data_IF_940210021892
#
_entry.id   IF_940210021892
#
_cell.length_a   1.000
_cell.length_b   1.000
_cell.length_c   1.000
_cell.angle_alpha   90.00
_cell.angle_beta   90.00
_cell.angle_gamma   90.00
#
_symmetry.space_group_name_H-M   'P 1'
#
loop_
_entity.id
_entity.type
_entity.pdbx_description
1 polymer ?
#
# COMPACT_ATOMS: atom_id res chain seq x y z
N UNK A 1 -5.40 -12.44 31.62
CA UNK A 1 -4.45 -12.51 30.09
C UNK A 1 -6.07 -11.85 29.69
N UNK A 2 -6.72 -11.00 29.29
CA UNK A 2 -8.01 -10.30 28.57
C UNK A 2 -8.07 -11.11 27.26
N UNK A 3 -9.23 -11.42 26.87
CA UNK A 3 -9.48 -11.82 25.76
C UNK A 3 -9.06 -11.24 24.33
N UNK A 4 -8.73 -9.99 24.41
CA UNK A 4 -7.93 -9.19 23.35
C UNK A 4 -6.98 -9.66 22.78
N UNK A 5 -6.04 -10.10 23.75
CA UNK A 5 -4.78 -10.69 23.48
C UNK A 5 -4.60 -12.47 22.36
N UNK A 6 -6.37 -12.50 22.87
CA UNK A 6 -6.23 -13.93 21.28
C UNK A 6 -7.27 -13.06 20.13
N UNK A 7 -7.81 -12.42 20.63
CA UNK A 7 -8.73 -11.89 19.36
C UNK A 7 -7.71 -10.80 18.25
N UNK A 8 -7.07 -9.85 18.59
CA UNK A 8 -6.19 -9.25 18.10
C UNK A 8 -5.27 -10.20 16.60
N UNK A 9 -4.32 -11.45 17.07
CA UNK A 9 -4.00 -11.88 16.13
C UNK A 9 -5.28 -12.67 15.18
N UNK A 10 -6.04 -13.10 15.34
CA UNK A 10 -7.58 -13.70 15.27
C UNK A 10 -8.08 -13.27 13.91
N UNK A 11 -8.16 -11.99 14.23
CA UNK A 11 -8.63 -10.79 13.28
C UNK A 11 -7.49 -10.56 12.11
N UNK A 12 -6.70 -10.47 12.65
CA UNK A 12 -5.54 -10.15 11.51
C UNK A 12 -5.65 -11.32 10.31
N UNK A 13 -5.39 -12.78 11.07
CA UNK A 13 -5.16 -13.78 10.45
C UNK A 13 -6.56 -13.80 9.50
N UNK A 14 -7.32 -13.60 10.20
CA UNK A 14 -8.93 -13.71 9.36
C UNK A 14 -9.44 -12.94 8.17
N UNK A 15 -8.14 -11.34 8.25
CA UNK A 15 -8.44 -10.37 7.05
C UNK A 15 -7.05 -11.04 5.86
N UNK A 16 -6.07 -11.64 6.32
CA UNK A 16 -5.35 -11.74 5.43
C UNK A 16 -5.87 -13.19 4.76
N UNK A 17 -6.38 -14.48 5.62
CA UNK A 17 -6.94 -15.38 4.78
C UNK A 17 -8.45 -14.87 4.07
N UNK A 18 -9.37 -14.45 4.73
CA UNK A 18 -10.56 -13.75 4.03
C UNK A 18 -10.05 -12.76 2.81
N UNK A 19 -9.00 -11.84 2.53
CA UNK A 19 -8.21 -11.20 1.69
C UNK A 19 -8.11 -12.20 0.25
N UNK A 20 -6.82 -12.74 0.77
CA UNK A 20 -6.52 -13.92 -0.10
C UNK A 20 -7.84 -14.41 -0.55
N UNK A 21 -8.68 -15.16 0.13
CA UNK A 21 -9.85 -15.80 -0.68
C UNK A 21 -10.60 -15.20 -1.30
N UNK A 22 -10.93 -13.52 -0.97
CA UNK A 22 -11.77 -12.61 -1.79
C UNK A 22 -11.55 -12.37 -2.89
N UNK A 23 -9.77 -12.52 -3.07
CA UNK A 23 -8.86 -11.94 -4.20
C UNK A 23 -8.40 -13.13 -5.08
N UNK A 24 -8.98 -14.13 -4.94
CA UNK A 24 -8.45 -15.41 -5.59
C UNK A 24 -9.30 -15.14 -7.08
N UNK A 25 -8.51 -16.23 -7.78
CA UNK A 25 -8.73 -16.03 -9.06
C UNK A 25 -9.79 -17.52 -8.62
N UNK A 26 -10.84 -17.42 -9.32
CA UNK A 26 -11.94 -18.52 -8.85
C UNK A 26 -12.28 -19.67 -10.00
N UNK A 27 -11.80 -18.83 -11.36
CA UNK A 27 -12.00 -19.68 -12.99
C UNK A 27 -10.55 -20.32 -13.09
N UNK A 28 -9.38 -20.17 -12.02
CA UNK A 28 -7.91 -20.82 -12.16
C UNK A 28 -8.06 -21.86 -11.66
N UNK A 29 -7.86 -23.03 -12.33
CA UNK A 29 -7.60 -24.80 -11.64
C UNK A 29 -5.91 -24.69 -11.30
N UNK A 30 -5.79 -25.08 -10.42
CA UNK A 30 -4.40 -25.64 -9.55
C UNK A 30 -3.65 -26.72 -10.76
N UNK A 31 -4.55 -27.60 -10.94
CA UNK A 31 -4.56 -29.03 -10.96
C UNK A 31 -4.99 -29.47 -12.73
N UNK A 32 -5.66 -28.20 -13.33
CA UNK A 32 -5.98 -28.50 -14.70
C UNK A 32 -5.37 -28.55 -15.47
N UNK A 33 -5.51 -29.65 -16.53
CA UNK A 33 -4.37 -29.85 -18.05
C UNK A 33 -4.66 -28.32 -18.53
N UNK A 34 -3.80 -28.18 -19.46
CA UNK A 34 -3.71 -26.54 -20.18
C UNK A 34 -4.57 -27.04 -21.50
N UNK A 35 -5.95 -26.50 -21.45
CA UNK A 35 -6.31 -25.86 -22.39
C UNK A 35 -5.92 -25.67 -23.29
N UNK A 36 -5.07 -25.61 -24.62
CA UNK A 36 -4.32 -24.56 -25.14
C UNK A 36 -5.49 -23.82 -26.12
N UNK A 37 -6.22 -23.33 -26.05
CA UNK A 37 -6.72 -22.17 -26.99
C UNK A 37 -6.20 -21.85 -28.20
N UNK A 38 -5.81 -22.81 -29.05
CA UNK A 38 -5.26 -22.30 -30.08
C UNK A 38 -6.20 -21.66 -30.97
N UNK A 39 -6.48 -20.16 -30.86
CA UNK A 39 -6.84 -19.33 -31.52
C UNK A 39 -6.40 -19.60 -33.01
N UNK A 40 -6.92 -20.56 -33.98
CA UNK A 40 -6.28 -20.28 -35.41
C UNK A 40 -7.49 -19.07 -35.56
N UNK A 41 -6.92 -18.36 -36.53
CA UNK A 41 -7.59 -17.21 -37.39
C UNK A 41 -8.08 -17.74 -39.09
N UNK A 42 -9.86 -18.36 -38.62
CA UNK A 42 -10.06 -18.79 -39.70
C UNK A 42 -10.51 -17.72 -40.62
N UNK A 43 -9.70 -17.15 -41.30
CA UNK A 43 -9.52 -16.63 -43.22
C UNK A 43 -10.41 -17.00 -43.70
N UNK A 44 -11.40 -16.89 -44.02
CA UNK A 44 -12.90 -17.19 -45.14
C UNK A 44 -11.97 -16.96 -46.55
N UNK A 45 -12.47 -17.57 -47.62
CA UNK A 45 -12.02 -18.38 -48.92
C UNK A 45 -12.09 -16.93 -49.68
N UNK A 46 -11.32 -17.25 -51.38
CA UNK A 46 -12.36 -17.61 -52.32
C UNK A 46 -11.46 -18.87 -53.07
N UNK A 47 -12.74 -19.58 -53.87
CA UNK A 47 -11.82 -20.90 -54.64
C UNK A 47 -10.67 -20.25 -55.92
N UNK A 48 -10.70 -20.92 -56.64
CA UNK A 48 -10.25 -20.73 -58.43
C UNK A 48 -9.39 -22.40 -58.69
N UNK A 49 -10.24 -22.97 -59.60
CA UNK A 49 -9.72 -23.86 -60.28
C UNK A 49 -8.09 -24.66 -60.90
N UNK A 50 -7.88 -25.62 -61.11
CA UNK A 50 -7.54 -26.55 -62.34
C UNK A 50 -5.72 -25.96 -62.70
N UNK A 51 -4.62 -26.87 -62.08
CA UNK A 51 -4.30 -27.59 -63.33
C UNK A 51 -2.72 -28.20 -62.58
N UNK A 52 -2.64 -29.26 -63.39
CA UNK A 52 -1.44 -30.68 -63.39
C UNK A 52 -0.52 -30.14 -63.48
N UNK A 53 0.87 -30.77 -63.47
CA UNK A 53 1.85 -30.89 -63.56
C UNK A 53 2.92 -32.28 -62.44
N UNK A 54 3.62 -32.68 -63.11
CA UNK A 54 4.12 -34.27 -62.16
C UNK A 54 5.78 -34.06 -62.14
N UNK A 55 6.39 -34.28 -61.17
CA UNK A 55 7.69 -34.06 -61.31
C UNK A 55 8.28 -34.68 -59.77
N UNK A 56 8.85 -35.70 -59.40
CA UNK A 56 9.38 -36.65 -58.71
C UNK A 56 10.27 -36.05 -58.50
N UNK A 57 11.10 -35.36 -56.85
CA UNK A 57 12.28 -35.95 -56.31
C UNK A 57 12.07 -36.11 -54.93
N UNK A 58 12.12 -36.84 -53.84
CA UNK A 58 12.25 -36.97 -52.48
C UNK A 58 13.82 -36.06 -52.04
N UNK A 59 13.79 -36.43 -51.00
CA UNK A 59 12.97 -36.19 -48.85
C UNK A 59 12.92 -35.18 -48.25
N UNK A 60 12.37 -34.27 -48.17
CA UNK A 60 11.74 -33.67 -46.70
C UNK A 60 13.35 -33.43 -46.23
N UNK A 61 14.26 -32.51 -46.14
CA UNK A 61 14.92 -31.90 -45.09
C UNK A 61 14.20 -31.56 -43.76
N UNK A 62 14.04 -32.27 -42.97
CA UNK A 62 13.49 -31.96 -41.85
C UNK A 62 13.62 -30.41 -40.69
N UNK A 63 14.18 -29.44 -41.31
CA UNK A 63 14.02 -28.36 -41.49
C UNK A 63 13.36 -26.59 -41.18
N UNK A 64 11.84 -26.60 -40.36
CA UNK A 64 11.21 -25.76 -40.46
C UNK A 64 9.78 -26.32 -39.14
N UNK A 65 10.14 -26.70 -38.22
CA UNK A 65 9.05 -26.83 -37.38
C UNK A 65 9.41 -26.74 -36.12
N UNK A 66 10.46 -26.13 -35.89
CA UNK A 66 10.50 -25.25 -34.51
C UNK A 66 11.18 -23.77 -35.00
N UNK A 67 10.92 -23.18 -35.92
CA UNK A 67 11.01 -21.39 -36.02
C UNK A 67 9.91 -21.24 -35.95
N UNK A 68 9.76 -20.33 -34.83
CA UNK A 68 8.25 -19.62 -34.40
C UNK A 68 7.89 -20.34 -32.89
N UNK A 69 8.22 -21.10 -31.98
CA UNK A 69 7.71 -20.46 -30.92
C UNK A 69 8.52 -19.71 -30.45
N UNK A 70 7.87 -18.75 -29.90
CA UNK A 70 8.32 -17.42 -29.55
C UNK A 70 9.28 -17.78 -28.01
N UNK A 71 10.52 -17.60 -28.67
CA UNK A 71 12.04 -17.49 -27.89
C UNK A 71 11.58 -16.12 -26.86
N UNK A 72 11.11 -16.53 -25.83
CA UNK A 72 11.14 -15.24 -25.05
C UNK A 72 12.61 -14.71 -24.39
N UNK A 73 13.22 -13.29 -24.10
CA UNK A 73 14.07 -13.90 -23.84
C UNK A 73 14.29 -13.41 -22.36
N UNK A 74 15.68 -14.58 -22.46
CA UNK A 74 16.18 -14.90 -20.80
C UNK A 74 16.66 -14.35 -19.72
N UNK A 75 16.73 -13.02 -20.38
CA UNK A 75 17.11 -12.02 -19.41
C UNK A 75 16.59 -10.58 -20.18
N UNK A 76 15.91 -10.02 -19.11
CA UNK A 76 14.84 -8.68 -19.10
C UNK A 76 15.45 -7.14 -18.38
N UNK A 77 15.36 -6.28 -19.28
CA UNK A 77 15.99 -5.17 -19.37
C UNK A 77 14.61 -4.28 -18.51
N UNK A 78 15.56 -3.78 -17.53
CA UNK A 78 15.36 -3.13 -16.23
C UNK A 78 15.72 -1.33 -16.28
N UNK A 79 15.03 -0.51 -15.70
CA UNK A 79 15.93 1.09 -16.17
C UNK A 79 15.79 1.02 -14.51
N UNK A 80 17.01 1.43 -14.01
CA UNK A 80 17.20 2.20 -12.50
C UNK A 80 17.52 3.63 -12.91
N UNK A 81 16.81 4.64 -12.02
CA UNK A 81 16.74 5.71 -12.09
C UNK A 81 17.29 6.14 -10.48
N UNK A 82 18.30 6.78 -10.29
CA UNK A 82 19.29 7.44 -8.89
C UNK A 82 19.26 8.39 -9.14
N UNK A 83 18.51 9.41 -8.47
CA UNK A 83 19.22 11.05 -8.15
C UNK A 83 18.90 11.69 -9.83
N UNK A 84 18.17 11.15 -10.97
CA UNK A 84 18.22 11.37 -12.04
C UNK A 84 18.74 10.91 -13.52
N UNK A 85 20.08 9.93 -12.61
CA UNK A 85 20.54 9.43 -13.53
C UNK A 85 19.84 8.23 -14.24
N UNK A 86 19.95 7.67 -15.31
CA UNK A 86 19.18 6.58 -15.74
C UNK A 86 19.88 5.54 -16.32
N UNK A 87 20.09 4.05 -15.22
CA UNK A 87 21.01 3.16 -15.73
C UNK A 87 20.48 2.18 -16.12
N UNK A 88 20.65 1.19 -17.41
CA UNK A 88 20.35 0.45 -18.02
C UNK A 88 20.60 -1.12 -17.49
N UNK A 89 19.82 -1.98 -16.72
CA UNK A 89 20.71 -3.01 -16.31
C UNK A 89 19.87 -4.11 -16.50
N UNK A 90 20.60 -5.40 -16.71
CA UNK A 90 19.81 -6.88 -17.08
C UNK A 90 19.57 -7.42 -15.89
N UNK A 91 18.28 -7.81 -16.09
CA UNK A 91 18.12 -9.12 -15.14
C UNK A 91 17.46 -10.39 -15.33
N UNK A 92 17.16 -11.13 -14.72
CA UNK A 92 16.88 -12.55 -14.75
C UNK A 92 15.57 -12.51 -15.41
N UNK A 93 14.95 -13.01 -16.75
CA UNK A 93 13.40 -13.01 -16.63
C UNK A 93 12.88 -14.77 -15.70
N UNK A 94 12.43 -14.32 -14.93
CA UNK A 94 11.32 -15.48 -14.32
C UNK A 94 10.40 -16.04 -14.81
N UNK A 95 9.84 -15.71 -15.88
CA UNK A 95 8.61 -16.25 -16.36
C UNK A 95 8.87 -18.14 -17.24
N UNK A 96 10.44 -18.45 -17.14
CA UNK A 96 10.50 -19.79 -17.38
C UNK A 96 10.05 -20.56 -15.94
N UNK A 97 9.68 -20.27 -15.17
CA UNK A 97 8.92 -20.87 -13.99
C UNK A 97 7.59 -20.72 -13.66
N UNK A 98 6.80 -19.97 -14.87
CA UNK A 98 5.56 -19.78 -14.77
C UNK A 98 4.11 -20.88 -14.67
N UNK A 99 4.57 -22.27 -14.83
CA UNK A 99 4.23 -23.13 -14.66
C UNK A 99 4.50 -24.35 -13.11
N UNK A 100 5.50 -23.69 -12.68
CA UNK A 100 5.79 -24.22 -11.61
C UNK A 100 4.77 -24.07 -10.01
N UNK A 101 4.57 -25.21 -9.26
CA UNK A 101 3.54 -25.31 -8.34
C UNK A 101 3.63 -24.25 -7.60
N UNK A 102 4.48 -22.83 -6.85
CA UNK A 102 3.97 -21.82 -6.50
C UNK A 102 3.88 -20.97 -7.60
N UNK A 103 4.33 -20.40 -8.43
CA UNK A 103 3.87 -19.81 -8.87
C UNK A 103 2.04 -19.87 -9.61
N UNK A 104 1.80 -21.18 -10.13
CA UNK A 104 0.52 -21.69 -9.62
C UNK A 104 -0.16 -21.40 -8.56
N UNK A 105 0.33 -21.19 -7.52
CA UNK A 105 -0.46 -20.74 -6.31
C UNK A 105 -0.41 -19.01 -6.44
N UNK A 106 0.32 -18.66 -6.73
CA UNK A 106 0.23 -17.33 -6.92
C UNK A 106 -0.50 -16.51 -7.86
N UNK A 107 -0.40 -17.49 -9.10
CA UNK A 107 -1.80 -17.26 -9.91
C UNK A 107 -3.28 -17.40 -9.39
N UNK A 108 -3.15 -18.34 -8.73
CA UNK A 108 -4.72 -18.59 -8.10
C UNK A 108 -4.78 -17.60 -6.53
N UNK A 109 -3.77 -17.01 -6.09
CA UNK A 109 -4.07 -16.35 -5.01
C UNK A 109 -3.24 -15.31 -5.08
N UNK A 110 -3.48 -13.91 -5.83
CA UNK A 110 -2.37 -12.95 -6.10
C UNK A 110 -2.22 -12.38 -4.99
N UNK A 111 -2.91 -12.22 -4.01
CA UNK A 111 -2.53 -11.21 -2.61
C UNK A 111 -1.79 -11.85 -1.95
N UNK A 112 -1.53 -12.97 -2.04
CA UNK A 112 -0.46 -13.93 -1.09
C UNK A 112 1.10 -13.12 -1.42
N UNK A 113 1.11 -12.65 -2.77
CA UNK A 113 2.32 -11.74 -2.91
C UNK A 113 2.50 -10.76 -2.13
N UNK A 114 1.63 -9.99 -1.27
CA UNK A 114 1.20 -8.86 -1.33
C UNK A 114 1.50 -8.97 0.66
N UNK A 115 0.87 -10.15 1.08
CA UNK A 115 1.48 -10.68 2.07
C UNK A 115 2.67 -10.94 2.69
N UNK A 116 3.27 -11.43 1.36
CA UNK A 116 4.73 -11.75 1.23
C UNK A 116 5.56 -10.61 1.73
N UNK A 117 5.22 -9.23 1.03
CA UNK A 117 5.66 -7.95 1.00
C UNK A 117 5.73 -7.35 2.64
N UNK A 118 4.26 -7.47 3.26
CA UNK A 118 4.37 -7.00 4.49
C UNK A 118 5.21 -8.02 5.39
N UNK A 119 5.34 -9.18 5.61
CA UNK A 119 6.29 -9.83 6.07
C UNK A 119 7.58 -9.51 5.80
N UNK A 120 7.98 -9.25 5.01
CA UNK A 120 9.29 -8.76 4.29
C UNK A 120 9.72 -7.28 5.12
N UNK A 121 8.94 -6.38 5.16
CA UNK A 121 8.73 -5.11 5.93
C UNK A 121 8.92 -5.46 7.54
N UNK A 122 7.83 -6.33 7.88
CA UNK A 122 7.80 -6.52 9.18
C UNK A 122 9.29 -7.21 9.98
N UNK A 123 10.09 -8.17 8.82
CA UNK A 123 11.07 -8.66 9.04
C UNK A 123 12.55 -7.64 9.29
N UNK A 124 12.72 -6.47 8.24
CA UNK A 124 13.28 -6.14 8.31
C UNK A 124 13.52 -4.84 9.07
N UNK A 125 12.20 -4.12 9.54
CA UNK A 125 12.05 -3.18 11.03
C UNK A 125 12.61 -4.60 12.16
N UNK A 126 12.11 -5.59 12.13
CA UNK A 126 12.19 -6.87 13.30
C UNK A 126 13.55 -6.82 13.71
N UNK A 127 14.74 -6.67 12.50
CA UNK A 127 16.18 -7.09 12.17
C UNK A 127 16.82 -5.84 13.13
N UNK A 128 16.24 -4.64 12.00
CA UNK A 128 16.85 -3.18 12.55
C UNK A 128 16.45 -2.62 14.03
N UNK A 129 15.46 -3.44 14.92
CA UNK A 129 15.10 -2.89 16.18
C UNK A 129 16.14 -3.80 16.47
N UNK A 130 16.59 -5.09 16.36
CA UNK A 130 17.26 -6.11 17.13
C UNK A 130 18.23 -5.92 17.24
N UNK A 131 18.95 -4.71 15.78
CA UNK A 131 20.67 -4.57 15.58
C UNK A 131 20.43 -2.80 16.72
N UNK A 132 19.65 -2.14 16.32
CA UNK A 132 18.91 -1.06 17.63
C UNK A 132 19.09 -1.45 19.36
N UNK A 133 18.75 -2.85 19.52
CA UNK A 133 18.65 -2.80 20.98
C UNK A 133 20.07 -3.42 21.30
N UNK A 134 20.75 -4.06 20.46
CA UNK A 134 22.24 -4.58 20.83
C UNK A 134 22.99 -2.77 20.85
N UNK A 135 22.91 -2.13 20.33
CA UNK A 135 23.56 -1.10 20.24
C UNK A 135 22.91 0.20 21.63
N UNK A 136 21.83 0.00 21.92
CA UNK A 136 21.32 0.92 22.86
C UNK A 136 21.94 0.78 24.77
N UNK A 137 22.76 1.42 24.70
CA UNK A 137 23.24 2.10 26.01
C UNK A 137 22.32 2.97 27.12
N UNK A 138 22.31 2.15 27.93
CA UNK A 138 21.05 3.36 29.03
C UNK A 138 20.87 4.57 28.52
N UNK A 139 21.60 5.29 27.97
CA UNK A 139 22.20 6.69 27.89
C UNK A 139 20.84 7.15 27.14
N UNK A 140 20.49 6.24 25.91
CA UNK A 140 19.90 6.55 24.96
C UNK A 140 18.44 6.52 25.26
N UNK A 141 17.91 6.39 26.59
CA UNK A 141 16.52 6.80 27.20
C UNK A 141 16.45 8.05 27.51
N UNK A 142 17.83 8.45 28.17
CA UNK A 142 17.69 9.95 28.63
C UNK A 142 17.65 10.93 27.65
N UNK A 143 18.51 10.12 26.55
CA UNK A 143 18.38 11.37 25.33
C UNK A 143 17.08 11.15 24.71
N UNK A 144 16.14 10.28 24.62
CA UNK A 144 15.17 10.21 24.16
C UNK A 144 14.32 11.19 24.89
N UNK A 145 13.90 10.59 26.12
CA UNK A 145 13.32 11.79 27.26
C UNK A 145 13.75 13.82 26.89
N UNK A 146 15.09 13.40 26.93
CA UNK A 146 15.18 14.73 26.39
C UNK A 146 14.91 15.87 25.34
N UNK A 147 15.05 15.04 23.98
CA UNK A 147 14.18 15.10 22.93
C UNK A 147 12.64 15.47 22.95
N UNK A 148 11.99 14.54 23.83
CA UNK A 148 10.54 14.61 23.96
C UNK A 148 10.24 16.14 24.66
N UNK A 149 10.93 16.44 25.69
CA UNK A 149 11.21 17.87 25.98
C UNK A 149 11.17 19.09 25.34
N UNK A 150 12.36 18.74 24.45
CA UNK A 150 12.41 19.95 23.17
C UNK A 150 11.29 20.03 22.54
N UNK A 151 10.27 18.76 21.52
CA UNK A 151 9.03 18.58 21.54
C UNK A 151 8.25 19.92 22.10
N UNK A 152 8.38 19.18 23.42
CA UNK A 152 7.14 20.28 23.81
C UNK A 152 7.22 21.58 24.08
N UNK A 153 8.63 21.91 24.65
CA UNK A 153 9.15 23.78 24.27
C UNK A 153 8.98 24.21 23.46
N UNK A 154 9.34 23.30 21.64
CA UNK A 154 8.83 23.87 20.90
C UNK A 154 7.49 23.98 20.76
N UNK A 155 6.80 23.21 21.19
CA UNK A 155 5.00 22.92 20.75
C UNK A 155 4.51 24.42 21.37
N UNK A 156 5.44 24.32 22.80
CA UNK A 156 4.39 25.31 24.00
C UNK A 156 5.08 26.99 23.00
N UNK A 157 6.34 27.11 22.47
CA UNK A 157 6.66 28.26 21.73
C UNK A 157 5.83 28.45 20.30
N UNK A 158 5.13 27.27 19.75
CA UNK A 158 4.70 27.70 18.77
C UNK A 158 3.16 28.16 19.40
N UNK A 159 2.60 27.96 20.37
CA UNK A 159 1.31 27.92 20.93
C UNK A 159 0.66 26.85 20.41
N UNK A 160 1.18 25.98 19.69
CA UNK A 160 -0.12 24.26 19.82
C UNK A 160 0.64 23.08 20.44
N UNK A 161 0.56 23.36 21.90
CA UNK A 161 1.04 22.44 22.92
C UNK A 161 -0.66 22.72 23.78
N UNK A 162 -1.64 21.69 23.17
CA UNK A 162 -3.15 21.11 23.27
C UNK A 162 -2.66 19.62 23.96
N UNK A 163 -1.73 18.80 23.82
CA UNK A 163 -1.68 17.37 23.96
C UNK A 163 -2.47 17.11 25.24
N UNK A 164 -2.13 17.80 26.33
CA UNK A 164 -2.47 17.98 27.98
C UNK A 164 -3.86 18.43 27.97
N UNK A 165 -4.27 19.02 27.61
CA UNK A 165 -5.90 19.88 27.45
C UNK A 165 -6.85 18.53 26.50
N UNK A 166 -6.50 18.14 26.03
CA UNK A 166 -6.94 17.17 24.95
C UNK A 166 -7.24 16.07 26.02
N UNK A 167 -6.06 15.38 26.54
CA UNK A 167 -5.48 14.02 27.36
C UNK A 167 -7.14 14.13 28.21
N UNK A 168 -6.75 15.66 29.39
CA UNK A 168 -7.31 15.66 30.61
C UNK A 168 -8.97 16.08 30.33
N UNK A 169 -9.45 16.28 29.13
CA UNK A 169 -10.81 16.09 28.32
C UNK A 169 -11.61 14.79 28.09
N UNK A 170 -10.44 13.96 27.74
CA UNK A 170 -10.62 12.65 27.47
C UNK A 170 -11.00 12.12 28.76
N UNK A 171 -10.05 11.94 29.72
CA UNK A 171 -9.82 11.09 30.60
C UNK A 171 -11.18 11.78 32.01
N UNK A 172 -11.76 12.49 31.53
CA UNK A 172 -12.99 13.18 32.27
C UNK A 172 -14.44 12.37 31.46
N UNK A 173 -14.12 11.78 30.04
CA UNK A 173 -15.13 11.22 30.01
C UNK A 173 -14.48 9.46 29.44
N UNK A 174 -14.71 8.61 30.73
CA UNK A 174 -14.46 7.31 30.42
C UNK A 174 -14.75 6.65 29.33
N UNK A 175 -15.90 6.58 28.83
CA UNK A 175 -16.71 6.20 27.54
C UNK A 175 -15.88 6.16 26.60
N UNK A 176 -15.62 7.98 26.37
CA UNK A 176 -14.80 8.40 25.01
C UNK A 176 -13.54 7.22 25.06
N UNK A 177 -12.79 7.87 25.73
CA UNK A 177 -11.25 7.28 26.60
C UNK A 177 -11.38 5.57 26.33
N UNK A 178 -12.56 5.19 26.58
CA UNK A 178 -12.50 3.37 26.21
C UNK A 178 -12.62 3.28 24.77
N UNK A 179 -13.50 3.69 23.85
CA UNK A 179 -13.37 3.56 22.50
C UNK A 179 -12.25 4.06 21.48
N UNK A 180 -12.05 5.18 22.54
CA UNK A 180 -10.59 6.44 21.67
C UNK A 180 -8.81 5.26 22.15
N UNK A 181 -8.91 4.77 23.43
CA UNK A 181 -8.17 3.33 23.05
C UNK A 181 -7.90 1.63 22.32
N UNK A 182 -9.78 1.72 22.19
CA UNK A 182 -9.88 0.83 20.99
C UNK A 182 -9.14 1.27 19.70
N UNK A 183 -9.76 2.69 19.26
CA UNK A 183 -9.40 3.11 18.05
C UNK A 183 -7.86 3.03 17.65
N UNK A 184 -6.87 3.49 18.56
CA UNK A 184 -5.83 3.75 18.82
C UNK A 184 -5.28 1.95 18.66
N UNK A 185 -5.46 1.22 19.35
CA UNK A 185 -5.04 0.13 19.31
C UNK A 185 -5.53 -0.77 18.11
N UNK A 186 -6.80 -0.82 17.14
CA UNK A 186 -7.04 -1.98 16.68
C UNK A 186 -6.96 -1.35 15.20
N UNK A 187 -7.09 0.22 14.83
CA UNK A 187 -7.55 0.73 13.25
C UNK A 187 -5.57 0.99 12.74
N UNK A 188 -5.21 0.70 13.64
CA UNK A 188 -3.76 0.73 12.64
C UNK A 188 -3.30 -0.59 11.73
N UNK A 189 -3.02 -1.66 12.75
CA UNK A 189 -3.24 -2.99 11.60
C UNK A 189 -4.01 -3.61 11.01
N UNK A 190 -4.93 -3.99 11.87
CA UNK A 190 -6.38 -3.89 11.36
C UNK A 190 -6.56 -3.72 10.34
N UNK A 191 -6.88 -1.85 10.47
CA UNK A 191 -7.33 -1.53 9.58
C UNK A 191 -6.76 -0.85 7.93
N UNK A 192 -5.19 -1.06 8.29
CA UNK A 192 -4.66 -0.65 7.33
C UNK A 192 -4.60 -2.17 6.50
N UNK A 193 -4.68 -3.00 6.93
CA UNK A 193 -4.60 -4.86 6.29
C UNK A 193 -6.16 -4.91 5.61
N UNK A 194 -7.01 -4.16 6.09
CA UNK A 194 -8.66 -4.25 6.07
C UNK A 194 -8.82 -2.95 4.23
N UNK A 195 -8.05 -1.77 4.53
CA UNK A 195 -7.72 -1.20 3.61
C UNK A 195 -7.40 -1.43 2.10
N UNK A 196 -5.97 -2.33 2.13
CA UNK A 196 -5.02 -3.01 1.21
C UNK A 196 -5.84 -4.10 0.81
N UNK A 197 -6.52 -4.78 1.38
CA UNK A 197 -7.55 -5.90 0.70
C UNK A 197 -8.48 -5.42 0.01
N UNK A 198 -8.87 -4.56 0.90
CA UNK A 198 -10.24 -3.45 -0.04
C UNK A 198 -9.67 -2.60 -1.26
N UNK A 199 -8.28 -2.11 -1.46
CA UNK A 199 -7.84 -1.06 -2.58
C UNK A 199 -7.40 -2.71 -3.47
N UNK A 200 -7.07 -3.68 -2.99
CA UNK A 200 -6.42 -4.75 -4.27
C UNK A 200 -7.91 -5.42 -4.83
N UNK A 201 -8.67 -4.99 -3.65
CA UNK A 201 -10.28 -6.07 -4.79
C UNK A 201 -10.35 -4.66 -5.77
N UNK A 202 -10.13 -3.72 -5.54
CA UNK A 202 -11.03 -2.64 -6.25
C UNK A 202 -10.26 -2.26 -7.33
N UNK A 203 -8.96 -2.11 -7.44
CA UNK A 203 -8.04 -1.55 -8.58
C UNK A 203 -7.63 -2.81 -9.42
N UNK A 204 -7.55 -4.60 -8.60
CA UNK A 204 -7.04 -5.34 -9.21
C UNK A 204 -8.44 -6.41 -9.18
N UNK A 205 -9.18 -7.14 -8.54
CA UNK A 205 -9.71 -8.26 -9.08
C UNK A 205 -11.25 -8.01 -9.79
N UNK A 206 -11.70 -6.65 -9.38
CA UNK A 206 -12.83 -5.82 -10.15
C UNK A 206 -12.44 -5.50 -11.70
N UNK A 207 -10.98 -5.21 -11.72
CA UNK A 207 -10.15 -4.53 -13.17
C UNK A 207 -9.56 -5.81 -14.09
N UNK A 208 -9.98 -7.05 -13.65
CA UNK A 208 -8.96 -7.67 -14.51
C UNK A 208 -10.06 -8.16 -15.86
N UNK A 209 -9.52 -7.87 -16.51
CA UNK A 209 -9.56 -8.29 -18.63
C UNK A 209 -9.03 -9.23 -19.16
N UNK A 210 -8.01 -10.00 -18.03
CA UNK A 210 -7.30 -11.33 -18.69
C UNK A 210 -8.19 -12.73 -18.47
N UNK A 211 -9.55 -12.74 -18.00
CA UNK A 211 -10.53 -13.56 -17.97
C UNK A 211 -11.80 -13.44 -18.52
N UNK A 212 -12.11 -14.18 -19.40
CA UNK A 212 -13.45 -14.20 -19.72
C UNK A 212 -14.54 -14.37 -18.51
N UNK A 213 -15.03 -13.28 -17.25
CA UNK A 213 -15.81 -13.85 -16.56
C UNK A 213 -17.17 -13.75 -17.46
N UNK A 214 -17.97 -15.34 -17.30
CA UNK A 214 -18.85 -16.01 -18.08
C UNK A 214 -19.82 -15.42 -17.81
N UNK A 215 -19.79 -13.78 -17.98
CA UNK A 215 -21.59 -12.81 -17.85
C UNK A 215 -20.87 -11.45 -18.37
N UNK A 216 -19.46 -11.60 -18.78
CA UNK A 216 -19.34 -9.26 -19.06
C UNK A 216 -18.89 -9.55 -20.78
N UNK A 217 -20.04 -9.23 -21.50
CA UNK A 217 -20.09 -9.09 -22.81
C UNK A 217 -18.42 -8.13 -23.41
N UNK A 218 -18.12 -9.00 -23.93
CA UNK A 218 -16.52 -8.91 -25.07
C UNK A 218 -16.37 -7.04 -25.19
N UNK A 219 -16.10 -6.80 -24.78
CA UNK A 219 -15.70 -5.14 -24.86
C UNK A 219 -16.01 -3.80 -23.57
N UNK A 220 -16.73 -4.50 -22.64
CA UNK A 220 -17.11 -3.33 -21.41
C UNK A 220 -16.34 -3.97 -20.33
N UNK A 221 -15.00 -3.07 -20.39
CA UNK A 221 -13.80 -3.04 -19.39
C UNK A 221 -14.97 -1.95 -18.20
N UNK A 222 -16.11 -2.42 -17.47
CA UNK A 222 -16.66 -1.83 -16.39
C UNK A 222 -15.97 -1.87 -14.99
N UNK A 223 -14.45 -2.03 -15.33
CA UNK A 223 -13.34 -1.84 -14.32
C UNK A 223 -13.23 -0.30 -13.34
N UNK A 224 -13.25 -0.04 -11.93
CA UNK A 224 -12.54 0.71 -11.77
C UNK A 224 -11.47 1.05 -12.49
N UNK A 225 -11.38 2.88 -12.78
CA UNK A 225 -10.36 3.57 -13.71
C UNK A 225 -8.80 3.61 -12.82
N UNK A 226 -9.02 3.04 -11.52
CA UNK A 226 -7.97 3.22 -10.90
C UNK A 226 -6.39 2.32 -11.24
N UNK A 227 -6.66 1.41 -11.76
CA UNK A 227 -5.46 0.16 -12.27
C UNK A 227 -4.73 -0.86 -11.43
N UNK A 228 -4.10 -1.41 -11.18
CA UNK A 228 -3.21 -2.40 -10.61
C UNK A 228 -2.10 -1.42 -9.80
N UNK A 229 -1.58 -0.17 -10.91
CA UNK A 229 -0.89 0.53 -10.67
C UNK A 229 -0.79 1.49 -9.27
N UNK A 230 -2.46 1.96 -8.96
CA UNK A 230 -2.26 2.80 -7.84
C UNK A 230 -2.20 2.25 -6.68
N UNK A 231 -2.59 0.65 -6.51
CA UNK A 231 -2.33 -0.38 -5.42
C UNK A 231 -0.75 -0.14 -5.11
N UNK A 232 -0.04 -0.73 -6.43
CA UNK A 232 0.99 -1.16 -6.09
C UNK A 232 1.71 0.37 -5.82
N UNK A 233 1.68 1.83 -6.20
CA UNK A 233 1.83 2.99 -5.63
C UNK A 233 1.70 2.91 -4.23
N UNK A 234 0.73 2.85 -4.00
CA UNK A 234 -0.14 3.09 -2.08
C UNK A 234 1.22 2.04 -1.32
N UNK A 235 1.20 0.63 -1.65
CA UNK A 235 1.91 -0.30 -1.25
C UNK A 235 3.37 0.04 -1.12
N UNK A 236 4.12 0.76 -2.19
CA UNK A 236 5.48 1.30 -2.03
C UNK A 236 5.43 2.59 -1.43
N UNK A 237 4.08 3.59 -1.27
CA UNK A 237 4.60 4.58 -0.30
C UNK A 237 4.21 4.29 0.99
N UNK A 238 4.07 3.13 1.72
CA UNK A 238 3.53 2.85 2.70
C UNK A 238 4.78 2.13 3.02
N UNK A 239 5.51 1.41 2.01
CA UNK A 239 7.16 0.46 2.63
C UNK A 239 8.42 1.90 2.85
N UNK A 240 7.79 2.66 1.90
CA UNK A 240 8.94 4.16 1.84
C UNK A 240 8.45 4.44 3.41
N UNK A 241 7.36 5.30 3.88
CA UNK A 241 7.28 5.80 5.24
C UNK A 241 7.84 4.99 5.99
N UNK A 242 7.39 3.82 6.47
CA UNK A 242 8.16 2.92 7.51
C UNK A 242 9.70 2.89 7.19
N UNK A 243 10.57 2.87 5.88
CA UNK A 243 11.92 2.99 5.80
C UNK A 243 12.82 4.21 6.44
N UNK A 244 11.78 5.65 6.12
CA UNK A 244 12.11 6.94 6.57
C UNK A 244 11.99 6.75 7.89
N UNK A 245 10.46 6.59 8.93
CA UNK A 245 10.36 6.74 9.92
C UNK A 245 11.18 5.60 10.37
N UNK A 246 11.85 4.41 10.22
CA UNK A 246 13.13 3.44 10.41
C UNK A 246 14.52 4.29 10.74
N UNK A 247 14.81 5.28 9.92
CA UNK A 247 15.81 5.80 9.66
C UNK A 247 15.50 6.99 10.58
N UNK A 248 14.89 7.80 11.09
CA UNK A 248 14.26 8.71 12.09
C UNK A 248 14.73 8.45 13.48
N UNK A 249 13.76 7.23 13.59
CA UNK A 249 13.85 6.51 14.89
C UNK A 249 15.12 5.83 15.15
N UNK A 250 15.98 6.39 14.46
CA UNK A 250 17.59 5.22 14.93
C UNK A 250 18.07 6.30 15.00
N UNK A 251 18.03 7.96 14.18
CA UNK A 251 19.14 8.83 14.11
C UNK A 251 18.43 9.79 15.67
N UNK A 252 17.21 9.89 15.75
CA UNK A 252 16.46 10.71 16.78
C UNK A 252 15.40 10.09 17.31
N UNK A 253 15.80 9.27 18.64
CA UNK A 253 14.98 8.72 18.72
C UNK A 253 13.82 9.55 20.40
N UNK A 254 12.66 9.42 20.27
CA UNK A 254 11.86 10.63 20.80
C UNK A 254 11.18 10.01 21.70
N UNK A 255 10.78 10.32 23.02
CA UNK A 255 9.98 9.77 24.14
C UNK A 255 8.59 10.08 23.55
N UNK A 256 7.38 8.88 23.83
CA UNK A 256 6.25 9.45 23.97
C UNK A 256 5.97 9.91 25.36
N UNK A 257 4.70 11.04 24.97
CA UNK A 257 4.19 11.54 26.50
C UNK A 257 3.61 10.82 27.68
N UNK A 258 3.09 9.77 27.36
CA UNK A 258 2.48 8.76 28.47
C UNK A 258 3.96 8.25 29.35
N UNK A 259 5.01 8.39 28.73
CA UNK A 259 6.58 7.66 29.54
C UNK A 259 7.00 8.98 30.01
N UNK A 260 6.78 9.85 30.33
CA UNK A 260 7.89 11.13 30.83
C UNK A 260 7.40 11.40 32.17
N UNK A 261 6.01 10.71 32.85
CA UNK A 261 5.67 10.47 34.11
C UNK A 261 5.84 9.79 35.63
N UNK A 262 7.02 9.26 34.90
CA UNK A 262 8.19 8.12 35.51
C UNK A 262 8.64 8.76 36.77
N UNK A 263 8.26 7.75 37.93
CA UNK A 263 8.72 8.21 38.94
C UNK A 263 10.20 8.14 39.05
N UNK A 264 10.67 7.10 38.76
CA UNK A 264 12.18 6.44 38.76
C UNK A 264 13.14 7.47 38.14
N UNK A 265 12.76 8.66 37.89
CA UNK A 265 13.80 9.06 37.04
C UNK A 265 14.45 10.32 37.73
N UNK A 266 15.31 10.44 38.74
CA UNK A 266 15.93 11.69 39.21
C UNK A 266 16.59 12.58 38.36
N UNK A 267 16.87 13.63 39.09
CA UNK A 267 17.35 15.06 38.26
C UNK A 267 16.39 15.93 38.25
N UNK A 268 16.75 17.14 37.54
CA UNK A 268 15.86 18.12 37.02
C UNK A 268 14.85 17.93 35.38
N UNK A 269 15.94 17.21 34.79
CA UNK A 269 15.01 16.82 33.40
C UNK A 269 13.83 15.78 33.78
N UNK A 270 14.21 15.56 34.90
CA UNK A 270 13.00 13.90 35.38
C UNK A 270 11.98 14.85 36.47
N UNK A 271 11.97 16.03 37.10
CA UNK A 271 11.14 16.97 37.48
C UNK A 271 10.71 17.80 37.03
N UNK A 272 10.75 18.01 35.32
CA UNK A 272 10.29 18.70 34.11
C UNK A 272 9.50 17.61 33.86
N UNK A 273 9.70 16.54 33.14
CA UNK A 273 9.01 15.85 32.64
C UNK A 273 7.78 15.44 33.47
N UNK A 274 8.24 15.12 34.44
CA UNK A 274 6.95 14.83 35.43
C UNK A 274 5.62 15.63 35.55
N UNK A 275 6.43 17.01 35.69
CA UNK A 275 4.98 18.37 35.67
C UNK A 275 4.25 18.42 34.73
N UNK A 276 4.12 17.63 33.81
CA UNK A 276 3.30 17.97 32.51
C UNK A 276 1.82 16.39 32.70
N UNK A 277 2.29 15.70 33.88
CA UNK A 277 0.90 14.58 34.52
C UNK A 277 0.69 13.76 33.44
N UNK A 278 1.48 13.67 32.16
CA UNK A 278 0.93 12.49 31.51
C UNK A 278 -0.08 11.32 31.82
N UNK A 279 -1.13 10.71 30.98
CA UNK A 279 -1.27 9.55 31.99
C UNK A 279 -1.21 8.57 30.99
N UNK A 280 -0.67 7.26 30.94
CA UNK A 280 -0.79 5.88 30.07
C UNK A 280 -1.88 5.23 30.61
N UNK A 281 -3.35 5.44 29.35
CA UNK A 281 -4.34 4.96 29.24
C UNK A 281 -4.30 4.08 28.65
N UNK A 282 -3.40 3.76 27.92
CA UNK A 282 -3.44 1.94 27.23
C UNK A 282 -2.61 1.27 27.43
N UNK A 283 -1.92 0.99 28.59
CA UNK A 283 -1.36 -0.01 28.87
C UNK A 283 -0.53 -0.02 30.62
N UNK A 284 -1.77 1.18 31.09
CA UNK A 284 -2.20 0.98 32.45
C UNK A 284 -2.82 -0.32 32.83
N UNK A 285 -2.84 -0.26 34.39
CA UNK A 285 -3.25 -1.53 34.48
C UNK A 285 -5.02 -1.90 34.54
N UNK A 286 -5.69 -0.66 34.05
CA UNK A 286 -7.11 -1.13 33.40
C UNK A 286 -7.37 -1.02 32.09
N UNK A 287 -6.14 -0.47 31.08
CA UNK A 287 -5.64 -0.35 30.15
C UNK A 287 -6.40 -1.37 28.96
N UNK A 288 -6.57 -1.00 27.56
CA UNK A 288 -7.36 -2.38 26.81
C UNK A 288 -5.71 -2.88 26.09
N UNK A 289 -5.41 -3.76 26.85
CA UNK A 289 -4.13 -4.73 26.92
C UNK A 289 -3.95 -4.94 25.08
N UNK A 290 -4.17 -4.37 24.09
CA UNK A 290 -3.66 -5.38 23.16
C UNK A 290 -2.30 -5.69 23.12
N UNK A 291 -2.07 -6.93 22.39
CA UNK A 291 -1.17 -7.78 22.05
C UNK A 291 0.43 -7.10 21.43
N UNK A 292 0.17 -6.43 20.30
CA UNK A 292 0.39 -5.43 19.67
C UNK A 292 0.94 -4.39 20.54
N UNK A 293 0.57 -3.45 21.16
CA UNK A 293 1.18 -2.26 21.53
C UNK A 293 1.73 -2.82 22.94
N UNK A 294 1.27 -3.81 23.62
CA UNK A 294 1.97 -3.94 24.68
C UNK A 294 3.06 -5.03 24.62
N UNK A 295 3.49 -5.47 23.01
CA UNK A 295 4.23 -6.84 23.02
C UNK A 295 5.96 -5.91 23.20
N UNK A 296 7.05 -6.82 23.96
CA UNK A 296 7.84 -6.84 23.71
C UNK A 296 9.01 -6.53 22.36
N UNK A 297 8.04 -6.50 21.59
CA UNK A 297 8.24 -6.16 19.93
C UNK A 297 8.36 -5.12 19.34
N UNK A 298 7.38 -4.09 20.24
CA UNK A 298 7.23 -2.61 19.62
C UNK A 298 8.75 -1.72 20.61
N UNK A 299 9.07 -0.97 19.67
CA UNK A 299 10.28 0.02 19.95
C UNK A 299 9.42 1.01 20.74
N UNK A 300 9.49 1.04 22.64
CA UNK A 300 8.17 1.78 23.18
C UNK A 300 8.75 3.12 23.34
N UNK A 301 10.09 3.55 22.59
CA UNK A 301 10.72 4.95 22.86
C UNK A 301 10.61 5.63 21.65
N UNK A 302 9.71 5.34 20.25
CA UNK A 302 9.58 5.76 18.95
C UNK A 302 8.33 6.66 18.87
N UNK A 303 8.81 7.63 19.39
CA UNK A 303 7.22 8.71 19.07
C UNK A 303 7.24 9.50 17.84
N UNK A 304 8.37 9.51 17.44
CA UNK A 304 8.90 10.94 16.37
C UNK A 304 8.80 9.57 15.04
N UNK A 305 8.84 9.84 13.90
CA UNK A 305 7.17 10.17 13.44
C UNK A 305 6.44 9.55 13.75
N UNK A 306 4.97 10.27 13.42
CA UNK A 306 3.88 9.22 13.46
C UNK A 306 3.79 8.27 12.79
N UNK A 307 3.49 6.99 12.87
CA UNK A 307 3.13 6.16 11.34
C UNK A 307 1.51 5.87 11.37
N UNK A 308 1.00 5.72 12.91
CA UNK A 308 -0.53 5.93 12.94
C UNK A 308 -1.45 7.16 12.12
N UNK A 309 -0.59 8.02 12.33
CA UNK A 309 -1.16 9.12 11.70
C UNK A 309 -0.54 9.48 10.31
N UNK A 310 0.76 8.78 9.85
CA UNK A 310 1.22 9.12 8.59
C UNK A 310 0.31 7.72 7.66
N UNK A 311 0.34 6.91 8.06
CA UNK A 311 -0.64 5.65 7.26
C UNK A 311 -2.20 6.13 7.36
N UNK A 312 -3.24 6.79 8.41
CA UNK A 312 -4.23 7.26 8.43
C UNK A 312 -4.06 8.28 7.25
N UNK A 313 -3.08 9.16 7.17
CA UNK A 313 -3.60 10.32 6.14
C UNK A 313 -2.84 10.07 4.82
N UNK A 314 -2.78 8.08 4.31
CA UNK A 314 -2.65 7.80 2.91
C UNK A 314 -3.78 7.18 2.80
N UNK A 315 -4.42 6.33 3.61
CA UNK A 315 -4.93 6.33 3.30
C UNK A 315 -7.13 6.96 3.22
N UNK A 316 -6.67 8.02 4.11
CA UNK A 316 -7.41 9.04 3.71
C UNK A 316 -7.23 10.11 2.41
N UNK A 317 -5.95 10.17 2.12
CA UNK A 317 -5.90 11.19 0.70
C UNK A 317 -6.29 10.09 -0.49
N UNK A 318 -5.75 8.57 0.00
CA UNK A 318 -5.89 7.29 -1.41
C UNK A 318 -7.36 7.52 -1.32
N UNK A 319 -8.42 7.26 -0.59
CA UNK A 319 -10.16 7.18 -0.31
C UNK A 319 -11.05 8.58 -1.28
N UNK A 320 -10.18 9.45 -0.69
CA UNK A 320 -10.22 11.43 -1.06
C UNK A 320 -10.11 11.17 -2.70
N UNK A 321 -8.96 11.10 -3.49
CA UNK A 321 -8.37 10.98 -4.77
C UNK A 321 -8.93 9.50 -5.55
N UNK A 322 -9.95 8.67 -4.74
CA UNK A 322 -9.57 7.41 -5.75
C UNK A 322 -10.59 7.50 -7.05
N UNK A 323 -10.26 7.26 -8.04
CA UNK A 323 -11.16 7.52 -9.32
C UNK A 323 -12.61 6.67 -9.26
N UNK A 324 -13.50 7.61 -9.06
CA UNK A 324 -14.56 6.78 -9.60
C UNK A 324 -14.79 6.62 -11.10
N UNK A 325 -16.10 6.14 -11.48
CA UNK A 325 -16.40 5.48 -12.67
C UNK A 325 -17.39 6.96 -12.82
N UNK A 326 -17.22 7.09 -14.01
CA UNK A 326 -17.81 8.23 -14.69
C UNK A 326 -19.11 8.82 -14.86
N UNK A 327 -19.86 7.97 -14.41
CA UNK A 327 -21.40 7.67 -13.97
C UNK A 327 -21.64 8.69 -12.57
N UNK A 328 -20.76 8.82 -11.54
CA UNK A 328 -20.41 9.00 -10.41
C UNK A 328 -19.35 10.57 -10.11
N UNK A 329 -18.88 10.90 -11.25
CA UNK A 329 -17.84 12.09 -11.49
C UNK A 329 -19.09 13.57 -12.15
N UNK A 330 -20.57 13.17 -12.25
CA UNK A 330 -21.05 14.35 -12.50
C UNK A 330 -21.30 15.46 -11.20
N UNK A 331 -20.68 16.28 -11.49
CA UNK A 331 -20.95 17.65 -10.13
C UNK A 331 -21.65 18.40 -10.78
N UNK A 332 -22.91 18.88 -9.95
CA UNK A 332 -24.08 19.01 -9.82
C UNK A 332 -23.36 21.49 -9.28
N UNK A 333 -23.85 21.84 -10.10
CA UNK A 333 -23.80 23.42 -10.38
C UNK A 333 -24.78 23.88 -9.68
N UNK A 334 -24.92 24.39 -8.41
CA UNK A 334 -25.52 25.08 -7.61
C UNK A 334 -25.38 26.87 -8.02
N UNK A 335 -26.39 27.47 -8.18
CA UNK A 335 -26.01 29.08 -8.30
C UNK A 335 -26.47 29.59 -6.94
N UNK A 336 -25.56 30.11 -6.26
CA UNK A 336 -25.26 30.70 -5.05
C UNK A 336 -25.69 32.40 -5.80
N UNK A 337 -26.39 33.21 -4.14
CA UNK A 337 -26.91 34.33 -4.61
C UNK A 337 -25.10 35.36 -4.86
N UNK A 338 -25.85 35.98 -5.41
CA UNK A 338 -24.57 36.82 -6.40
C UNK A 338 -23.48 36.63 -7.34
N UNK A 339 -24.87 35.54 -8.51
CA UNK A 339 -23.79 35.16 -9.48
C UNK A 339 -22.44 34.13 -9.22
N UNK A 340 -22.30 33.95 -7.92
CA UNK A 340 -21.24 33.05 -7.42
C UNK A 340 -22.09 31.59 -8.18
N UNK A 341 -21.57 30.49 -8.78
CA UNK A 341 -21.75 29.23 -8.81
C UNK A 341 -20.87 28.20 -8.44
N UNK A 342 -21.26 27.39 -7.41
CA UNK A 342 -20.34 26.40 -6.59
C UNK A 342 -21.01 24.86 -7.27
N UNK A 343 -19.60 23.96 -7.78
CA UNK A 343 -19.79 23.39 -8.23
C UNK A 343 -19.43 21.88 -6.98
N UNK A 344 -20.83 21.64 -6.61
CA UNK A 344 -21.05 20.68 -5.38
C UNK A 344 -20.69 19.19 -5.74
N UNK A 345 -19.42 18.04 -5.62
CA UNK A 345 -19.10 16.86 -5.82
C UNK A 345 -20.52 16.05 -5.70
N UNK A 346 -20.05 14.97 -6.36
CA UNK A 346 -21.56 14.06 -6.39
C UNK A 346 -21.81 13.18 -4.79
N UNK A 347 -22.83 13.14 -4.46
CA UNK A 347 -22.80 12.11 -3.27
C UNK A 347 -21.85 11.34 -2.96
N UNK A 348 -21.40 10.69 -3.87
CA UNK A 348 -20.16 9.29 -3.45
C UNK A 348 -18.84 10.42 -3.03
N UNK A 349 -18.75 10.87 -4.42
CA UNK A 349 -17.14 11.96 -4.12
C UNK A 349 -17.22 12.57 -2.53
N UNK A 350 -18.46 13.37 -2.36
CA UNK A 350 -18.32 13.95 -1.12
C UNK A 350 -18.13 13.13 0.02
N UNK A 351 -18.82 11.55 0.07
CA UNK A 351 -18.65 10.73 0.59
C UNK A 351 -17.07 10.44 1.28
N UNK A 352 -16.25 10.35 -0.26
CA UNK A 352 -15.16 9.88 -0.11
C UNK A 352 -14.35 11.06 0.45
N UNK A 353 -14.73 12.36 0.26
CA UNK A 353 -13.62 13.31 1.20
C UNK A 353 -14.25 13.56 2.43
N UNK A 354 -15.29 13.33 2.89
CA UNK A 354 -15.13 13.05 4.61
C UNK A 354 -14.88 12.07 5.12
N UNK A 355 -15.05 11.20 4.45
CA UNK A 355 -14.65 9.81 5.30
C UNK A 355 -12.59 9.81 5.19
N UNK A 356 -12.14 10.14 3.94
CA UNK A 356 -10.68 10.51 3.96
C UNK A 356 -10.61 11.40 4.54
N UNK A 357 -11.34 12.60 5.16
CA UNK A 357 -10.79 13.73 6.08
C UNK A 357 -11.03 13.35 7.26
N UNK A 358 -12.40 12.53 7.86
CA UNK A 358 -12.59 12.08 9.13
C UNK A 358 -11.91 11.11 9.51
N UNK A 359 -11.61 10.44 8.91
CA UNK A 359 -10.10 8.65 9.06
C UNK A 359 -8.70 9.76 9.71
N UNK A 360 -8.30 10.44 9.29
CA UNK A 360 -6.76 10.98 10.03
C UNK A 360 -7.03 11.72 11.05
N UNK A 361 -8.06 12.69 10.86
CA UNK A 361 -8.56 13.10 11.71
C UNK A 361 -9.21 12.89 13.50
N UNK A 362 -9.69 11.20 13.22
CA UNK A 362 -10.15 10.58 13.98
C UNK A 362 -8.74 9.98 14.65
N UNK A 363 -7.97 9.47 14.03
CA UNK A 363 -6.87 8.91 14.52
C UNK A 363 -5.63 10.16 14.73
N UNK A 364 -5.29 11.49 14.87
CA UNK A 364 -4.93 12.20 15.40
C UNK A 364 -5.38 12.50 17.20
N UNK A 365 -6.75 12.61 16.96
CA UNK A 365 -7.83 12.97 18.14
C UNK A 365 -6.77 11.85 19.35
N UNK A 366 -7.18 10.25 18.64
CA UNK A 366 -6.78 9.34 19.34
C UNK A 366 -5.53 9.07 19.88
N UNK A 367 -4.38 9.40 18.93
CA UNK A 367 -3.50 9.30 19.26
C UNK A 367 -2.46 10.61 20.57
N UNK A 368 -3.45 11.72 20.38
CA UNK A 368 -3.18 12.75 21.10
C UNK A 368 -3.76 12.38 22.51
N UNK A 369 -5.08 12.26 22.41
CA UNK A 369 -6.02 11.78 23.80
C UNK A 369 -5.07 10.78 24.39
N UNK A 370 -4.70 9.55 24.24
CA UNK A 370 -3.84 8.75 24.32
C UNK A 370 -2.61 9.05 25.13
N UNK A 371 -2.34 10.25 24.95
CA UNK A 371 -0.29 10.31 25.12
C UNK A 371 0.12 9.61 24.51
N UNK A 372 0.21 9.08 23.29
CA UNK A 372 0.94 8.28 22.55
C UNK A 372 2.22 9.23 21.64
N UNK A 373 1.64 10.22 21.10
CA UNK A 373 2.34 10.85 20.38
C UNK A 373 1.88 12.60 20.81
N UNK A 374 2.66 13.66 20.04
CA UNK A 374 2.78 14.70 20.24
C UNK A 374 2.14 15.66 19.10
N UNK A 375 1.47 16.16 18.63
CA UNK A 375 1.14 16.82 17.20
C UNK A 375 2.05 17.43 16.71
N UNK A 376 3.82 17.70 16.88
CA UNK A 376 4.56 17.72 16.20
C UNK A 376 4.80 16.49 15.50
N UNK A 377 4.38 15.04 16.24
CA UNK A 377 4.72 13.84 15.19
C UNK A 377 3.99 13.48 14.38
N UNK A 378 2.82 14.14 14.82
CA UNK A 378 1.43 14.15 13.79
C UNK A 378 1.96 14.50 12.16
N UNK A 379 2.73 15.62 12.95
CA UNK A 379 3.19 16.75 11.71
C UNK A 379 4.20 16.08 10.72
N UNK A 380 5.23 15.45 11.55
CA UNK A 380 6.28 14.78 11.17
C UNK A 380 5.97 13.43 9.98
N UNK A 381 4.97 12.98 10.73
CA UNK A 381 4.04 11.82 10.30
C UNK A 381 3.24 12.14 8.74
N UNK A 382 3.05 13.62 8.67
CA UNK A 382 2.24 13.74 7.68
C UNK A 382 3.46 14.24 6.93
N UNK A 383 4.35 14.71 6.97
CA UNK A 383 5.95 15.26 6.04
C UNK A 383 6.47 14.03 5.31
N UNK A 384 6.60 13.26 5.96
CA UNK A 384 7.15 11.48 5.78
C UNK A 384 6.15 10.97 4.83
N UNK A 385 4.77 11.37 5.25
CA UNK A 385 3.89 10.44 4.10
C UNK A 385 3.90 11.46 2.69
N UNK A 386 4.30 12.47 2.90
CA UNK A 386 3.79 13.07 2.08
C UNK A 386 5.33 12.88 0.95
N UNK A 387 6.88 12.94 1.66
CA UNK A 387 8.36 12.42 0.99
C UNK A 387 7.76 11.21 0.30
N UNK A 388 7.25 9.85 0.78
CA UNK A 388 7.17 8.94 0.65
C UNK A 388 5.98 8.69 -0.67
N UNK A 389 5.31 9.76 -0.77
CA UNK A 389 4.17 9.52 -1.13
C UNK A 389 4.54 10.02 -3.06
N UNK A 390 5.41 11.16 -3.12
CA UNK A 390 6.36 11.03 -4.23
C UNK A 390 7.35 10.59 -4.46
N UNK A 391 8.50 10.10 -3.59
CA UNK A 391 9.28 9.28 -3.16
C UNK A 391 9.00 8.08 -3.76
N UNK A 392 8.22 7.50 -3.59
CA UNK A 392 7.91 6.03 -3.46
C UNK A 392 8.74 5.02 -4.86
N UNK A 393 8.86 6.04 -5.81
CA UNK A 393 9.52 4.83 -6.97
C UNK A 393 10.95 4.34 -6.78
N UNK A 394 11.73 5.16 -5.69
CA UNK A 394 12.78 4.62 -5.62
C UNK A 394 12.89 3.42 -5.30
N UNK A 395 12.13 2.47 -4.51
CA UNK A 395 11.53 1.13 -4.63
C UNK A 395 11.94 0.58 -5.69
N UNK A 396 11.24 0.80 -6.99
CA UNK A 396 11.93 0.33 -8.19
C UNK A 396 12.92 0.06 -8.69
N UNK A 397 14.07 0.71 -8.23
CA UNK A 397 15.18 0.27 -8.16
C UNK A 397 15.66 -1.05 -7.60
N UNK A 398 15.08 -1.47 -6.53
CA UNK A 398 14.83 -2.94 -6.38
C UNK A 398 14.36 -4.04 -6.93
N UNK A 399 13.89 -3.51 -8.15
CA UNK A 399 13.21 -4.73 -9.46
C UNK A 399 14.50 -5.61 -9.77
N UNK A 400 15.36 -5.55 -10.02
CA UNK A 400 16.48 -6.52 -10.21
C UNK A 400 16.72 -7.37 -9.72
N UNK A 401 16.70 -6.98 -8.13
CA UNK A 401 17.23 -7.64 -7.10
C UNK A 401 15.68 -8.67 -6.70
N UNK A 402 14.88 -8.20 -6.78
CA UNK A 402 13.38 -8.61 -6.90
C UNK A 402 13.43 -10.15 -7.60
N UNK A 403 13.71 -9.55 -9.14
CA UNK A 403 13.95 -10.62 -10.28
C UNK A 403 15.02 -11.73 -9.52
N UNK A 404 16.21 -11.61 -9.07
CA UNK A 404 17.30 -12.62 -8.83
C UNK A 404 16.81 -13.63 -7.79
N UNK A 405 16.17 -13.16 -6.81
CA UNK A 405 15.69 -13.43 -5.72
C UNK A 405 14.12 -14.60 -6.37
N UNK A 406 13.67 -13.86 -6.92
CA UNK A 406 12.27 -14.81 -7.66
C UNK A 406 13.28 -16.08 -8.40
N UNK A 407 14.17 -15.80 -9.28
CA UNK A 407 15.04 -16.71 -9.72
C UNK A 407 15.12 -17.65 -8.64
N UNK A 408 16.37 -17.23 -7.87
CA UNK A 408 16.66 -18.28 -7.40
C UNK A 408 16.01 -19.39 -5.80
N UNK A 409 14.67 -18.73 -5.85
CA UNK A 409 13.42 -19.52 -5.68
C UNK A 409 12.97 -20.09 -6.56
N UNK A 410 13.20 -19.88 -7.61
CA UNK A 410 12.47 -20.63 -8.90
C UNK A 410 11.05 -20.66 -9.09
N UNK A 411 10.59 -18.94 -8.84
CA UNK A 411 8.92 -18.76 -8.82
C UNK A 411 8.98 -17.51 -9.62
N UNK A 412 7.58 -17.44 -10.34
CA UNK A 412 7.45 -16.48 -11.43
C UNK A 412 6.48 -15.35 -10.87
N UNK A 413 6.71 -14.37 -10.76
CA UNK A 413 5.42 -13.37 -10.75
C UNK A 413 4.30 -12.81 -11.36
N UNK A 414 3.09 -13.53 -11.18
CA UNK A 414 1.99 -13.23 -12.30
C UNK A 414 2.22 -11.46 -12.92
N UNK A 415 2.78 -12.00 -14.00
CA UNK A 415 2.55 -9.70 -14.77
C UNK A 415 0.99 -9.93 -14.99
N UNK A 416 0.59 -8.61 -14.85
CA UNK A 416 -1.17 -8.00 -14.43
C UNK A 416 -1.18 -7.63 -15.81
N UNK A 417 -1.33 -7.99 -16.84
CA UNK A 417 -1.63 -6.63 -18.46
C UNK A 417 -2.97 -6.06 -18.03
N UNK A 418 -2.64 -4.98 -18.44
CA UNK A 418 -4.07 -3.89 -18.19
C UNK A 418 -4.38 -3.41 -19.75
N UNK A 419 -5.08 -3.24 -19.90
CA UNK A 419 -5.25 -2.78 -21.65
C UNK A 419 -5.99 -1.42 -20.73
N UNK A 420 -5.43 -0.19 -21.01
CA UNK A 420 -6.27 0.96 -20.91
C UNK A 420 -6.08 1.52 -22.30
N UNK A 421 -7.57 1.55 -21.70
CA UNK A 421 -8.19 2.84 -22.89
C UNK A 421 -7.44 4.02 -22.73
N UNK A 422 -6.49 3.63 -23.90
CA UNK A 422 -5.64 4.70 -23.90
C UNK A 422 -6.43 6.44 -23.67
N UNK A 423 -5.86 7.46 -23.59
CA UNK A 423 -6.99 8.56 -23.08
C UNK A 423 -6.14 9.58 -22.13
N UNK A 424 -4.78 9.44 -22.55
CA UNK A 424 -4.19 10.66 -21.66
C UNK A 424 -2.46 10.61 -21.75
N UNK A 425 -2.00 10.30 -22.80
CA UNK A 425 -0.53 10.78 -23.12
C UNK A 425 -0.39 12.03 -23.86
N UNK A 426 0.25 13.00 -23.28
CA UNK A 426 0.34 14.02 -23.24
C UNK A 426 1.27 14.33 -24.49
N UNK A 427 0.51 14.32 -25.94
CA UNK A 427 1.56 14.43 -26.95
C UNK A 427 0.52 16.09 -27.46
N UNK A 428 1.56 17.47 -27.56
CA UNK A 428 0.95 18.21 -28.30
C UNK A 428 0.99 18.33 -29.86
N UNK A 429 -0.43 18.18 -30.43
CA UNK A 429 -0.36 17.92 -31.83
C UNK A 429 -1.03 19.46 -32.37
N UNK A 430 -0.13 19.99 -32.76
CA UNK A 430 -0.72 21.19 -33.86
C UNK A 430 -1.79 21.15 -34.37
N UNK A 431 -3.02 21.50 -34.57
CA UNK A 431 -4.15 21.57 -35.33
C UNK A 431 -5.57 20.69 -34.88
N UNK A 432 -6.10 21.57 -34.06
CA UNK A 432 -7.39 20.78 -33.82
C UNK A 432 -8.89 20.35 -34.66
N UNK A 433 -8.68 19.29 -34.08
CA UNK A 433 -10.05 18.44 -34.85
C UNK A 433 -10.71 17.28 -34.63
N UNK A 434 -11.63 17.38 -33.53
CA UNK A 434 -12.44 16.03 -33.32
C UNK A 434 -12.51 14.31 -34.33
N UNK A 435 -12.17 13.33 -33.60
CA UNK A 435 -13.30 12.20 -34.07
C UNK A 435 -13.08 11.13 -32.99
N UNK A 436 -14.50 10.80 -32.71
CA UNK A 436 -14.66 9.53 -32.24
C UNK A 436 -13.97 8.03 -32.50
N UNK A 437 -13.73 7.34 -32.26
CA UNK A 437 -13.17 6.01 -32.67
C UNK A 437 -12.50 4.92 -31.35
N UNK A 438 -12.92 4.73 -30.54
CA UNK A 438 -11.79 3.32 -29.58
C UNK A 438 -11.78 2.67 -30.64
N UNK A 439 -10.16 2.05 -30.82
CA UNK A 439 -9.53 1.22 -31.52
C UNK A 439 -8.71 0.52 -30.30
N UNK A 440 -8.70 -0.68 -29.18
CA UNK A 440 -7.69 -0.85 -28.25
C UNK A 440 -6.41 -1.19 -29.29
N UNK A 441 -5.31 -1.13 -29.06
CA UNK A 441 -3.72 -1.66 -29.14
C UNK A 441 -3.87 -2.15 -28.08
N UNK A 442 -2.77 -3.58 -28.28
CA UNK A 442 -2.14 -3.84 -26.97
C UNK A 442 -0.74 -3.62 -27.45
N UNK A 443 0.04 -3.08 -26.44
CA UNK A 443 1.45 -3.27 -26.54
C UNK A 443 1.88 -3.58 -25.13
N UNK A 444 3.02 -4.93 -25.86
CA UNK A 444 3.78 -5.92 -24.85
C UNK A 444 4.87 -5.00 -23.55
#
# INVERSE_FOLDING_TARGET
MGAGAFIEPLVVITLLFGGTYVNRNSEYRLLGRRRIYQNSPRSSSPASSSSFDSGRSSPSSSASLLANVDDEPKWRKREIKILGLRKEVISPNTRRFQDYFLSRLLKKFPFLVEAWYWALIYWVYQLGRAFSAVTMVEGTVNVARRHALQVIHLEQHLHIFYELSVQNWFLQHPFLMHWTNRIYSFIHIPGTILFLVWLFYYTTTRNRLDLPLHNKPLGEADGSPAGPKLYAARRRTMAVCNLIAFIVFTLWPCMPPRLLSDANVPGAVGKEARSYGFVDTVHGAEGESSVWTQNKFCNQYAAMPSLHFGYSLLIGLTVMSIPLAPQHRRSRSVPLTMGLRMRVPSARRLLCITLGVAYPAVILVAIVATANHFILDAVAGAMVCGLAWTGNRVLLNLLPLEDYFLWCVRIHKPERRVAFAEGDDWAEDRYGRERYGAKGVVVD
#
